data_IF_750963055926
#
_entry.id   IF_750963055926
#
_cell.length_a   1.000
_cell.length_b   1.000
_cell.length_c   1.000
_cell.angle_alpha   90.00
_cell.angle_beta   90.00
_cell.angle_gamma   90.00
#
_symmetry.space_group_name_H-M   'P 1'
#
loop_
_entity.id
_entity.type
_entity.pdbx_description
1 polymer ?
#
# COMPACT_ATOMS: atom_id res chain seq x y z
N UNK A 1 -8.34 10.22 10.65
CA UNK A 1 -8.32 10.97 9.38
C UNK A 1 -9.52 10.93 8.58
N UNK A 2 -10.94 10.13 9.11
CA UNK A 2 -11.90 10.25 8.23
C UNK A 2 -11.81 9.27 7.08
N UNK A 3 -11.10 8.62 7.06
CA UNK A 3 -11.23 7.34 6.12
C UNK A 3 -12.15 6.42 6.14
N UNK A 4 -12.63 5.43 5.13
CA UNK A 4 -13.61 4.65 5.26
C UNK A 4 -12.31 3.16 4.76
N UNK A 5 -12.62 1.79 4.98
CA UNK A 5 -12.05 0.86 4.91
C UNK A 5 -13.14 0.27 4.70
N UNK A 6 -12.96 -0.70 3.19
CA UNK A 6 -13.77 -1.44 2.90
C UNK A 6 -13.37 -2.62 2.80
N UNK A 7 -13.78 -3.32 2.35
CA UNK A 7 -13.20 -5.44 2.34
C UNK A 7 -13.42 -5.45 0.55
N UNK A 8 -14.17 -4.81 0.28
CA UNK A 8 -14.72 -5.10 -1.23
C UNK A 8 -14.20 -3.80 -1.87
N UNK A 9 -13.68 -4.66 -3.30
CA UNK A 9 -13.00 -3.65 -4.20
C UNK A 9 -13.65 -3.08 -5.65
N UNK A 10 -13.79 -1.84 -5.74
CA UNK A 10 -15.03 -1.20 -6.33
C UNK A 10 -14.24 -0.31 -7.16
N UNK A 11 -14.87 0.71 -7.84
CA UNK A 11 -13.80 2.16 -8.60
C UNK A 11 -13.74 3.54 -7.08
N UNK A 12 -14.99 3.03 -6.08
CA UNK A 12 -14.71 3.94 -4.85
C UNK A 12 -13.28 4.02 -3.98
N UNK A 13 -12.56 2.64 -4.27
CA UNK A 13 -11.33 2.42 -3.55
C UNK A 13 -10.35 3.24 -4.12
N UNK A 14 -9.73 4.36 -3.23
CA UNK A 14 -8.72 4.97 -3.43
C UNK A 14 -7.45 4.35 -3.19
N UNK A 15 -7.01 3.82 -2.22
CA UNK A 15 -5.97 3.10 -1.60
C UNK A 15 -6.06 1.67 -1.44
N UNK A 16 -5.51 0.53 -2.33
CA UNK A 16 -5.19 -0.97 -1.74
C UNK A 16 -3.68 -1.09 -0.85
N UNK A 17 -4.79 -1.59 0.36
CA UNK A 17 -3.69 -1.72 1.42
C UNK A 17 -3.54 -3.14 1.65
N UNK A 18 -1.95 -4.03 1.49
CA UNK A 18 -1.72 -5.65 1.72
C UNK A 18 -0.48 -5.57 2.01
N UNK A 19 -0.28 -6.47 2.86
CA UNK A 19 1.16 -6.79 3.47
C UNK A 19 1.93 -7.86 2.93
N UNK A 20 1.05 -8.63 2.09
CA UNK A 20 1.89 -9.39 0.82
C UNK A 20 2.43 -9.36 -0.05
N UNK A 21 3.71 -9.20 -0.31
CA UNK A 21 4.62 -8.73 -1.79
C UNK A 21 3.76 -9.66 -3.08
N UNK A 22 3.59 -10.79 -3.10
CA UNK A 22 2.86 -11.01 -4.45
C UNK A 22 1.70 -10.52 -4.87
N UNK A 23 1.17 -9.24 -3.84
CA UNK A 23 0.10 -8.86 -4.12
C UNK A 23 0.26 -7.50 -5.39
N UNK A 24 1.27 -7.25 -5.88
CA UNK A 24 2.16 -6.49 -6.24
C UNK A 24 1.87 -6.61 -7.82
N UNK A 25 2.16 -8.36 -7.94
CA UNK A 25 1.67 -9.02 -9.67
C UNK A 25 0.55 -9.02 -10.00
N UNK A 26 -0.37 -8.83 -9.19
CA UNK A 26 -1.50 -8.54 -9.42
C UNK A 26 -2.19 -7.02 -10.01
N UNK A 27 -1.23 -6.03 -9.54
CA UNK A 27 -1.31 -4.90 -9.51
C UNK A 27 -1.88 -4.37 -10.88
N UNK A 28 -1.54 -4.68 -11.74
CA UNK A 28 -1.73 -3.99 -13.51
C UNK A 28 -3.14 -4.62 -13.61
N UNK A 29 -3.41 -5.52 -13.11
CA UNK A 29 -4.87 -6.46 -13.74
C UNK A 29 -5.97 -5.85 -12.73
N UNK A 30 -5.35 -5.68 -11.55
CA UNK A 30 -6.81 -5.29 -10.21
C UNK A 30 -6.62 -4.02 -9.79
N UNK A 31 -5.83 -2.98 -9.43
CA UNK A 31 -5.22 -2.68 -9.10
C UNK A 31 -5.32 -1.23 -9.98
N UNK A 32 -4.72 -0.69 -11.67
CA UNK A 32 -4.72 -0.24 -12.23
C UNK A 32 -3.89 1.34 -11.63
N UNK A 33 -3.99 2.31 -11.60
CA UNK A 33 -2.94 3.49 -11.16
C UNK A 33 -3.78 3.71 -9.42
N UNK A 34 -4.32 2.78 -8.96
CA UNK A 34 -4.54 3.05 -6.99
C UNK A 34 -2.97 2.77 -6.79
N UNK A 35 -2.71 3.52 -5.72
CA UNK A 35 -1.41 2.72 -4.79
C UNK A 35 -1.83 1.89 -3.85
N UNK A 36 -0.72 1.28 -4.13
CA UNK A 36 -0.34 -0.58 -3.33
C UNK A 36 0.26 0.29 -2.34
N UNK A 37 -0.19 -0.06 -0.94
CA UNK A 37 0.69 0.50 0.15
C UNK A 37 0.60 -0.77 1.52
N UNK A 38 1.53 -0.75 2.25
CA UNK A 38 1.69 -1.26 3.52
C UNK A 38 0.36 -1.08 4.62
N UNK A 39 0.18 -1.92 5.44
CA UNK A 39 -0.86 -1.64 6.83
C UNK A 39 0.05 -0.38 7.23
N UNK A 40 1.60 -0.43 7.52
CA UNK A 40 1.87 0.39 8.49
C UNK A 40 1.92 2.26 7.94
N UNK A 41 1.31 2.00 6.30
CA UNK A 41 1.11 4.06 6.05
C UNK A 41 0.11 4.43 6.81
N UNK A 42 -1.26 3.26 7.01
CA UNK A 42 -2.37 4.08 8.22
C UNK A 42 -2.05 3.90 9.03
N UNK A 43 -1.16 3.23 9.94
CA UNK A 43 -0.45 3.62 10.90
C UNK A 43 0.11 4.72 11.16
N UNK A 44 0.98 5.00 10.59
CA UNK A 44 2.44 6.51 10.45
C UNK A 44 1.12 7.36 9.91
N UNK A 45 0.02 7.41 9.13
CA UNK A 45 -0.74 8.64 8.44
C UNK A 45 -1.36 8.90 9.82
N UNK A 46 -2.03 7.91 10.45
CA UNK A 46 -2.74 8.32 11.87
C UNK A 46 -2.48 8.52 12.63
N UNK A 47 -0.87 8.33 13.37
CA UNK A 47 0.08 8.85 14.58
C UNK A 47 0.49 10.31 14.00
N UNK A 48 0.73 10.49 13.21
CA UNK A 48 1.43 11.76 12.63
C UNK A 48 0.19 12.64 11.85
N UNK A 49 -1.41 12.47 12.24
CA UNK A 49 -2.37 13.12 11.68
C UNK A 49 -2.39 14.10 10.01
N UNK A 50 -1.64 13.10 9.55
CA UNK A 50 -0.88 13.95 7.70
C UNK A 50 -1.07 12.76 6.82
N UNK A 51 -1.47 12.11 5.58
CA UNK A 51 -1.20 11.37 4.78
C UNK A 51 0.29 10.96 4.51
N UNK A 52 0.95 10.29 4.95
CA UNK A 52 2.08 9.62 4.63
C UNK A 52 2.38 9.41 3.21
N UNK A 53 3.77 9.49 2.92
CA UNK A 53 3.67 8.87 1.02
C UNK A 53 3.77 8.02 0.85
N UNK A 54 3.25 7.47 0.16
CA UNK A 54 2.87 6.18 -0.51
C UNK A 54 4.16 5.49 -0.96
N UNK A 55 5.30 5.93 -1.66
CA UNK A 55 5.98 5.41 -2.12
C UNK A 55 7.54 4.70 -0.80
N UNK A 56 7.09 5.22 0.63
CA UNK A 56 7.70 4.81 1.50
C UNK A 56 7.23 3.47 2.11
N UNK A 57 5.78 2.82 1.30
CA UNK A 57 5.17 1.66 2.36
C UNK A 57 5.04 0.94 1.42
N UNK A 58 5.74 0.80 0.12
CA UNK A 58 5.50 -0.51 -0.70
C UNK A 58 5.54 -2.04 -0.53
N UNK A 59 4.98 -2.70 -0.84
CA UNK A 59 4.81 -4.36 -0.24
C UNK A 59 6.58 -5.11 -1.10
N UNK A 60 6.78 -4.73 -2.04
CA UNK A 60 7.39 -5.34 -2.68
C UNK A 60 9.41 -5.15 -2.36
N UNK A 61 9.36 -3.68 -1.30
CA UNK A 61 10.63 -2.53 -1.60
C UNK A 61 11.89 -3.53 -0.01
N UNK A 62 11.57 -4.71 0.29
CA UNK A 62 12.68 -4.76 1.52
C UNK A 62 13.17 -5.91 1.64
N UNK A 63 13.70 -6.72 0.15
CA UNK A 63 14.13 -7.86 0.28
C UNK A 63 15.27 -7.93 -1.20
N UNK A 64 15.32 -6.92 -1.69
CA UNK A 64 16.54 -6.75 -3.25
C UNK A 64 17.91 -6.11 -2.90
N UNK A 65 18.07 -5.58 -1.68
CA UNK A 65 19.03 -4.86 -1.06
C UNK A 65 20.13 -5.43 -0.19
N UNK A 66 19.82 -6.99 0.06
CA UNK A 66 20.95 -7.43 1.14
C UNK A 66 21.73 -8.58 0.05
N UNK A 67 21.85 -8.28 -0.81
CA UNK A 67 22.18 -9.61 -1.47
C UNK A 67 23.39 -8.69 -2.63
N UNK A 68 24.13 -8.25 -2.76
CA UNK A 68 25.81 -7.81 -3.18
C UNK A 68 26.53 -8.12 -1.95
N UNK A 69 27.09 -9.07 -2.03
CA UNK A 69 28.77 -9.17 -1.64
C UNK A 69 30.08 -9.03 -2.66
#
# INVERSE_FOLDING_TARGET
MGAICVNDFDESVTHVVSDDPWTEIFREKWLGDRPLVKSDWILGSNLLWRKEPEDQFHPGGSERDSGAS
#
